data_IF_884514153803
#
_entry.id   IF_884514153803
#
_cell.length_a   1.000
_cell.length_b   1.000
_cell.length_c   1.000
_cell.angle_alpha   90.00
_cell.angle_beta   90.00
_cell.angle_gamma   90.00
#
_symmetry.space_group_name_H-M   'P 1'
#
loop_
_entity.id
_entity.type
_entity.pdbx_description
1 polymer ?
#
# COMPACT_ATOMS: atom_id res chain seq x y z
N UNK A 1 4.16 4.47 -5.16
CA UNK A 1 3.01 3.02 -5.19
C UNK A 1 2.14 3.23 -6.53
N UNK A 2 2.07 2.35 -7.62
CA UNK A 2 1.46 2.23 -8.87
C UNK A 2 0.53 2.78 -8.87
N UNK A 3 -0.81 1.92 -8.24
CA UNK A 3 -1.81 2.51 -8.72
C UNK A 3 -3.05 3.34 -7.37
N UNK A 4 -4.20 3.48 -7.69
CA UNK A 4 -4.88 4.01 -6.45
C UNK A 4 -5.64 2.50 -5.24
N UNK A 5 -5.95 1.22 -6.08
CA UNK A 5 -5.81 0.08 -5.22
C UNK A 5 -4.95 -0.02 -4.57
N UNK A 6 -3.83 -0.28 -4.52
CA UNK A 6 -2.61 -0.26 -3.31
C UNK A 6 -2.44 0.89 -2.22
N UNK A 7 -2.62 2.14 -2.83
CA UNK A 7 -3.09 3.24 -1.44
C UNK A 7 -4.28 3.00 -1.05
N UNK A 8 -5.43 2.56 -1.61
CA UNK A 8 -6.75 2.01 -0.45
C UNK A 8 -5.99 0.83 0.69
N UNK A 9 -5.32 -0.20 -0.30
CA UNK A 9 -5.12 -1.40 0.31
C UNK A 9 -3.99 -0.68 2.05
N UNK A 10 -2.93 0.31 2.02
CA UNK A 10 -2.19 0.57 2.63
C UNK A 10 -3.06 1.60 3.69
N UNK A 11 -3.54 2.12 3.09
CA UNK A 11 -4.40 3.18 4.25
C UNK A 11 -5.35 2.56 4.66
N UNK A 12 -6.00 1.84 4.14
CA UNK A 12 -7.19 0.93 5.25
C UNK A 12 -5.80 -0.43 6.54
N UNK A 13 -4.97 -0.74 5.74
CA UNK A 13 -3.57 -1.43 6.69
C UNK A 13 -3.36 -0.66 7.99
N UNK A 14 -3.77 0.80 7.43
CA UNK A 14 -2.95 1.97 8.99
C UNK A 14 -3.95 2.32 9.28
N UNK A 15 -5.35 2.12 9.31
CA UNK A 15 -6.18 2.15 9.86
C UNK A 15 -6.40 1.26 10.76
N UNK A 16 -6.43 -0.08 10.22
CA UNK A 16 -6.56 -1.13 10.86
C UNK A 16 -5.45 -1.48 11.85
N UNK A 17 -4.47 -0.81 12.04
CA UNK A 17 -3.75 -1.17 12.71
C UNK A 17 -3.30 -0.14 14.10
N UNK A 18 -3.67 1.24 13.37
CA UNK A 18 -4.30 2.10 14.29
C UNK A 18 -5.47 1.60 15.68
N UNK A 19 -6.70 1.45 14.55
CA UNK A 19 -7.75 0.56 15.87
C UNK A 19 -7.26 -0.57 16.95
N UNK A 20 -6.24 -1.48 16.41
CA UNK A 20 -5.80 -2.50 17.25
C UNK A 20 -4.87 -2.68 17.70
N UNK A 21 -4.15 -1.12 18.09
CA UNK A 21 -3.17 -0.74 18.60
C UNK A 21 -3.53 0.38 20.15
N UNK A 22 -3.64 0.08 20.89
CA UNK A 22 -3.91 1.40 22.18
C UNK A 22 -3.69 2.70 22.18
N UNK A 23 -3.59 3.46 22.36
CA UNK A 23 -3.07 4.91 22.39
C UNK A 23 -2.57 5.15 21.01
N UNK A 24 -3.25 4.54 19.71
CA UNK A 24 -2.53 5.04 18.21
C UNK A 24 -3.54 5.44 17.59
N UNK A 25 -3.42 6.68 16.69
CA UNK A 25 -4.43 6.82 15.31
C UNK A 25 -4.12 7.04 14.23
N UNK A 26 -4.82 7.16 13.52
CA UNK A 26 -4.37 7.64 11.62
C UNK A 26 -5.18 8.15 11.22
N UNK A 27 -5.22 9.89 11.21
CA UNK A 27 -6.07 10.81 10.77
C UNK A 27 -5.42 11.34 9.34
N UNK A 28 -6.77 11.68 8.82
CA UNK A 28 -6.12 12.67 7.35
C UNK A 28 -5.93 13.97 8.15
N UNK A 29 -5.18 14.48 7.50
CA UNK A 29 -4.71 15.74 7.74
C UNK A 29 -4.88 16.38 6.34
N UNK A 30 -5.69 17.68 6.37
CA UNK A 30 -5.62 18.27 5.21
C UNK A 30 -4.47 19.44 5.13
N UNK A 31 -3.92 19.68 4.71
CA UNK A 31 -2.39 20.68 4.20
C UNK A 31 -2.90 21.56 2.89
N UNK A 32 -3.33 22.83 3.54
CA UNK A 32 -4.16 24.10 2.88
C UNK A 32 -3.26 24.90 1.71
N UNK A 33 -1.56 24.52 2.21
CA UNK A 33 -0.66 24.85 1.60
C UNK A 33 -0.64 23.99 -0.08
N UNK A 34 -0.72 23.25 -0.35
CA UNK A 34 -0.05 22.21 -1.11
C UNK A 34 -1.18 21.38 -1.42
N UNK A 35 -2.55 21.79 -0.95
CA UNK A 35 -3.58 20.75 -1.74
C UNK A 35 -3.49 19.41 -1.85
N UNK A 36 -2.58 18.88 -1.08
CA UNK A 36 -1.95 17.61 -0.36
C UNK A 36 -2.74 17.13 0.65
N UNK A 37 -3.22 15.92 0.47
CA UNK A 37 -3.76 14.94 1.56
C UNK A 37 -2.50 14.26 2.06
N UNK A 38 -2.45 14.98 3.30
CA UNK A 38 -1.23 13.95 3.93
C UNK A 38 -2.20 13.28 5.24
N UNK A 39 -1.64 11.87 5.63
CA UNK A 39 -2.12 11.45 6.72
C UNK A 39 -1.20 11.19 8.23
N UNK A 40 -1.66 11.40 9.40
CA UNK A 40 -0.75 11.27 10.30
C UNK A 40 -0.67 10.54 11.10
N UNK A 41 -0.28 9.55 11.36
CA UNK A 41 0.00 8.14 12.53
C UNK A 41 0.20 9.04 14.09
N UNK A 42 -0.43 9.05 14.89
CA UNK A 42 -0.20 9.60 16.30
C UNK A 42 0.34 8.32 17.21
N UNK A 43 0.93 8.15 17.84
CA UNK A 43 1.22 7.04 19.14
C UNK A 43 2.05 7.63 20.09
N UNK A 44 1.00 8.23 21.12
CA UNK A 44 1.11 8.44 22.47
C UNK A 44 1.89 9.93 22.02
N UNK A 45 3.36 10.51 22.32
CA UNK A 45 3.34 12.13 22.27
C UNK A 45 4.35 12.13 21.03
N UNK A 46 4.29 10.97 20.12
CA UNK A 46 4.89 10.71 18.84
C UNK A 46 4.00 10.70 18.03
N UNK A 47 4.38 11.41 16.73
CA UNK A 47 3.70 11.32 15.55
C UNK A 47 4.48 11.08 14.48
N UNK A 48 3.78 10.30 13.25
CA UNK A 48 4.74 9.94 11.99
C UNK A 48 3.83 10.63 11.11
N UNK A 49 4.70 11.52 10.36
CA UNK A 49 3.79 12.22 8.68
C UNK A 49 3.63 10.72 7.74
N UNK A 50 2.63 10.40 7.47
CA UNK A 50 2.54 9.37 5.86
C UNK A 50 2.15 10.48 4.69
N UNK A 51 2.90 10.29 3.87
CA UNK A 51 2.42 10.58 2.65
C UNK A 51 2.31 9.71 1.13
N UNK A 52 1.08 9.80 0.71
CA UNK A 52 0.89 8.88 -0.33
C UNK A 52 1.64 9.33 -1.69
N UNK A 53 2.13 8.65 -2.86
CA UNK A 53 2.39 9.02 -4.10
C UNK A 53 2.05 7.82 -5.26
N UNK A 54 0.52 8.24 -5.58
CA UNK A 54 0.72 7.41 -6.61
C UNK A 54 0.60 7.85 -7.79
N UNK A 55 1.40 6.92 -8.69
CA UNK A 55 2.31 7.12 -10.02
C UNK A 55 1.23 6.95 -11.65
N UNK A 56 0.66 6.59 -11.08
CA UNK A 56 -0.69 5.35 -12.27
C UNK A 56 0.04 4.74 -13.24
N UNK A 57 1.19 4.70 -13.78
CA UNK A 57 1.84 4.12 -14.70
C UNK A 57 3.33 3.97 -14.13
N UNK A 58 3.71 2.99 -14.76
CA UNK A 58 5.23 2.35 -14.70
C UNK A 58 6.51 3.65 -15.37
N UNK A 59 5.76 3.86 -16.51
CA UNK A 59 6.45 4.71 -17.00
C UNK A 59 6.44 6.38 -16.48
N UNK A 60 5.90 6.26 -15.06
CA UNK A 60 5.98 7.89 -14.68
C UNK A 60 6.92 7.72 -13.17
N UNK A 61 7.19 6.94 -12.66
CA UNK A 61 8.10 5.96 -11.56
C UNK A 61 8.77 7.68 -11.44
N UNK A 62 9.72 7.96 -12.31
CA UNK A 62 10.91 8.87 -12.28
C UNK A 62 9.93 10.07 -11.46
N UNK A 63 8.95 10.52 -11.76
CA UNK A 63 7.93 11.50 -11.86
C UNK A 63 7.76 11.75 -10.16
N UNK A 64 8.14 10.63 -9.42
CA UNK A 64 8.26 10.41 -8.18
C UNK A 64 9.52 10.95 -7.09
N UNK A 65 10.56 10.75 -7.85
CA UNK A 65 11.73 11.52 -7.27
C UNK A 65 11.65 12.49 -7.39
N UNK A 66 11.05 13.85 -8.34
CA UNK A 66 10.53 14.93 -8.04
C UNK A 66 9.66 15.66 -6.98
N UNK A 67 8.50 14.17 -7.17
CA UNK A 67 7.56 15.22 -6.21
C UNK A 67 8.16 14.63 -4.93
N UNK A 68 8.83 13.50 -4.39
CA UNK A 68 9.76 13.21 -2.92
C UNK A 68 10.68 14.60 -2.62
N UNK A 69 11.12 15.29 -3.37
CA UNK A 69 12.19 15.69 -3.14
C UNK A 69 11.62 17.48 -3.23
N UNK A 70 10.48 18.08 -4.03
CA UNK A 70 9.85 19.11 -3.78
C UNK A 70 8.66 18.99 -2.40
N UNK A 71 7.81 18.10 -2.65
CA UNK A 71 6.79 17.96 -1.31
C UNK A 71 7.34 16.80 -0.27
N UNK A 72 8.43 16.71 -0.04
CA UNK A 72 8.52 15.68 1.52
C UNK A 72 9.95 16.42 1.75
N UNK A 73 11.41 15.98 1.11
CA UNK A 73 12.50 16.39 1.74
C UNK A 73 12.63 18.16 1.66
N UNK A 74 12.12 19.03 0.64
CA UNK A 74 12.45 20.43 1.09
C UNK A 74 11.49 21.11 1.89
N UNK A 75 10.47 20.53 1.99
CA UNK A 75 9.01 21.27 2.97
C UNK A 75 9.57 21.16 4.46
N UNK A 76 9.57 19.66 4.68
CA UNK A 76 10.16 19.19 6.00
C UNK A 76 11.29 18.24 6.20
N UNK A 77 12.48 19.21 7.21
CA UNK A 77 13.47 18.76 7.70
C UNK A 77 13.67 17.88 8.85
N UNK A 78 12.59 16.09 8.16
CA UNK A 78 12.41 15.47 9.20
C UNK A 78 13.50 14.05 8.14
N UNK A 79 13.44 12.92 9.06
CA UNK A 79 13.89 11.95 8.42
C UNK A 79 13.36 11.63 7.88
N UNK A 80 13.31 11.12 6.37
CA UNK A 80 12.13 10.06 5.16
C UNK A 80 12.58 8.80 5.26
N UNK A 81 11.39 8.13 5.68
CA UNK A 81 11.62 6.68 4.80
C UNK A 81 10.55 6.49 3.62
N UNK A 82 11.19 5.44 2.52
CA UNK A 82 10.11 5.73 1.55
C UNK A 82 9.95 4.16 0.77
N UNK A 83 8.74 4.27 1.29
CA UNK A 83 8.12 2.69 0.91
C UNK A 83 8.13 2.53 -0.92
N UNK A 84 8.29 1.50 -1.19
CA UNK A 84 8.04 1.31 -2.66
C UNK A 84 7.03 0.36 -2.50
N UNK A 85 6.10 0.63 -3.14
CA UNK A 85 4.79 0.12 -3.50
C UNK A 85 4.32 -0.56 -4.56
N UNK A 86 4.63 -1.45 -5.02
CA UNK A 86 4.79 -2.23 -6.58
C UNK A 86 3.93 -3.54 -6.89
N UNK A 87 3.71 -4.10 -8.09
CA UNK A 87 3.72 -5.73 -8.52
C UNK A 87 4.40 -5.74 -8.96
N UNK A 88 4.85 -7.03 -8.73
CA UNK A 88 5.78 -8.01 -9.65
C UNK A 88 5.66 -8.64 -10.75
N UNK A 89 4.05 -8.49 -11.33
CA UNK A 89 3.65 -9.38 -11.81
C UNK A 89 3.89 -10.51 -12.40
N UNK A 90 4.68 -11.05 -11.76
CA UNK A 90 5.28 -12.67 -11.31
C UNK A 90 4.56 -13.36 -9.90
N UNK A 91 4.14 -14.46 -9.90
CA UNK A 91 3.82 -15.35 -8.48
C UNK A 91 5.62 -15.37 -8.19
N UNK A 92 6.16 -15.34 -8.97
CA UNK A 92 7.92 -15.33 -8.57
C UNK A 92 8.20 -14.25 -7.64
N UNK A 93 9.41 -14.25 -6.82
CA UNK A 93 9.52 -13.14 -5.86
C UNK A 93 10.70 -12.17 -6.45
N UNK A 94 10.71 -12.55 -7.83
CA UNK A 94 12.02 -11.94 -8.39
C UNK A 94 11.82 -10.27 -8.70
N UNK A 95 12.44 -9.65 -7.55
CA UNK A 95 12.39 -8.05 -7.87
C UNK A 95 13.88 -7.41 -8.38
N UNK A 96 14.72 -8.28 -8.83
CA UNK A 96 15.78 -7.81 -10.20
C UNK A 96 15.45 -6.74 -10.90
N UNK A 97 14.15 -6.10 -11.38
CA UNK A 97 13.84 -5.49 -12.43
C UNK A 97 13.57 -4.10 -11.91
N UNK A 98 13.44 -3.96 -10.51
CA UNK A 98 13.29 -2.63 -9.80
C UNK A 98 14.63 -1.96 -9.75
N UNK A 99 15.56 -2.42 -9.43
CA UNK A 99 17.12 -2.00 -9.52
C UNK A 99 17.30 -1.83 -10.95
N UNK A 100 17.00 -1.15 -11.75
CA UNK A 100 17.26 -1.51 -13.23
C UNK A 100 16.56 -0.14 -13.62
N UNK A 101 16.98 0.15 -15.19
CA UNK A 101 16.21 1.76 -15.69
C UNK A 101 16.01 2.70 -14.73
N UNK A 102 14.13 3.07 -15.29
CA UNK A 102 13.59 4.40 -14.31
C UNK A 102 13.55 4.15 -13.03
N UNK A 103 13.45 2.19 -12.59
CA UNK A 103 13.35 1.95 -10.95
C UNK A 103 14.81 2.44 -10.17
N UNK A 104 16.32 2.42 -10.76
CA UNK A 104 17.02 2.83 -10.21
C UNK A 104 17.71 4.28 -10.25
N UNK A 105 16.88 4.99 -11.57
CA UNK A 105 16.68 6.47 -11.36
C UNK A 105 15.90 7.15 -10.09
N UNK A 106 14.95 6.22 -10.11
CA UNK A 106 14.08 6.72 -8.69
C UNK A 106 14.53 6.70 -7.75
N UNK A 107 15.27 5.89 -7.42
CA UNK A 107 16.11 4.98 -6.39
C UNK A 107 17.63 5.96 -5.88
N UNK A 108 18.17 6.22 -7.00
CA UNK A 108 19.47 7.24 -7.29
C UNK A 108 18.60 8.84 -7.18
N UNK A 109 17.71 9.52 -7.48
CA UNK A 109 17.03 10.52 -6.68
C UNK A 109 16.40 10.77 -5.52
N UNK A 110 16.11 9.56 -5.00
CA UNK A 110 15.18 9.54 -3.57
C UNK A 110 16.24 9.44 -2.77
N UNK A 111 17.88 9.05 -3.12
CA UNK A 111 19.02 9.10 -2.25
C UNK A 111 19.57 10.60 -2.33
N UNK A 112 19.38 11.05 -3.55
CA UNK A 112 20.01 12.60 -3.82
C UNK A 112 19.38 13.64 -3.04
N UNK A 113 17.69 13.10 -3.10
CA UNK A 113 16.76 14.07 -2.27
C UNK A 113 16.93 13.71 -0.72
N UNK A 114 17.99 12.75 -0.03
CA UNK A 114 18.39 12.48 1.58
C UNK A 114 16.94 11.96 1.98
N UNK A 115 16.18 10.57 0.81
CA UNK A 115 15.88 10.03 1.98
C UNK A 115 16.51 8.75 2.95
N UNK A 116 16.41 8.70 3.70
CA UNK A 116 17.16 8.08 4.89
C UNK A 116 17.06 6.27 4.50
N UNK A 117 16.46 5.88 4.29
CA UNK A 117 15.70 4.74 3.34
C UNK A 117 15.25 4.26 2.44
N UNK A 118 14.85 3.03 1.88
CA UNK A 118 14.01 3.07 0.80
C UNK A 118 14.12 1.23 0.93
N UNK A 119 12.29 0.87 1.06
CA UNK A 119 12.40 -0.37 1.68
C UNK A 119 10.87 -0.35 0.60
N UNK A 120 11.28 -1.80 -0.03
CA UNK A 120 10.35 -2.41 -1.12
C UNK A 120 9.51 -3.11 -0.27
N UNK A 121 8.35 -2.75 -0.87
CA UNK A 121 7.01 -3.36 -0.80
C UNK A 121 6.32 -4.40 -1.61
N UNK A 122 6.99 -5.38 -2.27
CA UNK A 122 6.71 -6.30 -3.78
C UNK A 122 5.43 -6.90 -3.43
N UNK A 123 4.29 -6.34 -4.29
CA UNK A 123 3.39 -7.49 -4.08
C UNK A 123 3.78 -8.51 -5.00
N UNK A 124 3.44 -10.11 -4.49
CA UNK A 124 3.57 -11.02 -5.38
C UNK A 124 2.10 -11.30 -6.63
N UNK A 125 2.72 -11.24 -7.70
CA UNK A 125 1.78 -10.77 -8.60
C UNK A 125 0.82 -9.14 -9.32
N UNK A 126 -0.09 -9.25 -8.14
CA UNK A 126 -0.69 -8.38 -8.07
C UNK A 126 -1.25 -7.91 -6.47
N UNK A 127 -1.60 -6.73 -5.92
CA UNK A 127 -2.35 -6.44 -5.22
C UNK A 127 -3.53 -7.66 -4.13
N UNK A 128 -4.07 -7.60 -5.59
CA UNK A 128 -5.65 -8.38 -5.47
C UNK A 128 -5.18 -9.61 -4.97
N UNK A 129 -4.34 -10.61 -5.37
CA UNK A 129 -3.21 -11.71 -5.10
C UNK A 129 -3.36 -11.16 -3.41
N UNK A 130 -2.64 -10.29 -3.10
CA UNK A 130 -2.36 -9.94 -1.36
C UNK A 130 -3.67 -9.89 -1.23
N UNK A 131 -4.82 -9.13 -0.86
CA UNK A 131 -6.03 -9.36 -0.78
C UNK A 131 -6.70 -10.90 -0.46
N UNK A 132 -6.31 -11.31 -1.46
CA UNK A 132 -7.20 -12.69 -1.76
C UNK A 132 -6.53 -13.74 -0.86
N UNK A 133 -5.72 -13.48 -0.15
CA UNK A 133 -4.91 -14.37 1.33
C UNK A 133 -6.42 -14.23 1.92
N UNK A 134 -7.07 -13.03 2.11
CA UNK A 134 -8.20 -13.15 2.88
C UNK A 134 -9.56 -13.88 2.36
N UNK A 135 -9.73 -14.68 1.22
CA UNK A 135 -10.75 -14.57 0.66
C UNK A 135 -12.02 -15.24 1.45
N UNK A 136 -11.86 -15.80 2.52
CA UNK A 136 -13.37 -15.87 3.44
C UNK A 136 -13.83 -14.26 3.70
N UNK A 137 -12.87 -13.32 4.11
CA UNK A 137 -13.38 -12.19 4.44
C UNK A 137 -13.87 -11.60 2.94
N UNK A 138 -13.46 -11.69 2.05
CA UNK A 138 -13.66 -11.12 0.41
C UNK A 138 -15.01 -12.01 0.18
N UNK A 139 -15.77 -13.14 -0.10
CA UNK A 139 -16.99 -13.69 0.45
C UNK A 139 -17.62 -13.36 0.87
N UNK A 140 -17.29 -13.04 2.67
CA UNK A 140 -18.33 -12.95 3.14
C UNK A 140 -18.93 -11.36 3.17
N UNK A 141 -18.14 -10.25 2.62
CA UNK A 141 -18.57 -8.94 2.23
C UNK A 141 -19.75 -9.25 1.31
N UNK A 142 -18.58 -9.97 0.31
CA UNK A 142 -20.05 -10.37 -1.03
C UNK A 142 -21.44 -10.87 -0.88
N UNK A 143 -20.96 -11.60 0.62
CA UNK A 143 -22.65 -12.96 0.51
C UNK A 143 -22.71 -13.89 -0.12
N UNK A 144 -21.05 -14.44 -0.26
CA UNK A 144 -20.82 -15.68 -1.07
C UNK A 144 -20.18 -16.57 -0.65
N UNK A 145 -20.87 -18.12 -0.76
CA UNK A 145 -19.85 -19.16 -0.02
C UNK A 145 -18.26 -19.02 -0.90
N UNK A 146 -17.14 -19.50 -0.18
CA UNK A 146 -16.20 -19.60 -0.83
C UNK A 146 -15.83 -20.78 -1.46
N UNK A 147 -15.26 -20.18 -3.07
CA UNK A 147 -15.42 -21.20 -4.09
C UNK A 147 -14.63 -22.15 -3.72
N UNK A 148 -14.50 -23.51 -4.33
CA UNK A 148 -13.70 -24.26 -4.31
C UNK A 148 -12.32 -23.92 -5.22
N UNK A 149 -12.44 -23.27 -6.20
CA UNK A 149 -11.66 -22.81 -7.11
C UNK A 149 -11.77 -21.53 -7.62
N UNK A 150 -10.40 -20.70 -8.02
CA UNK A 150 -10.68 -19.09 -7.78
C UNK A 150 -10.33 -18.96 -9.45
N UNK A 151 -11.75 -18.72 -10.37
CA UNK A 151 -11.32 -18.25 -11.75
C UNK A 151 -10.57 -17.18 -12.05
N UNK A 152 -9.39 -17.46 -12.97
CA UNK A 152 -8.36 -16.06 -12.89
C UNK A 152 -7.15 -16.77 -13.29
N UNK A 153 -6.30 -15.86 -14.15
CA UNK A 153 -4.88 -16.50 -13.67
C UNK A 153 -3.84 -15.35 -12.70
N UNK A 154 -4.45 -14.16 -12.59
CA UNK A 154 -3.70 -13.28 -11.56
C UNK A 154 -5.19 -12.61 -10.65
N UNK A 155 -5.15 -11.87 -9.18
CA UNK A 155 -5.55 -11.17 -8.61
C UNK A 155 -6.73 -10.80 -8.58
N UNK A 156 -6.53 -9.83 -9.57
CA UNK A 156 -7.48 -8.87 -10.58
C UNK A 156 -8.55 -9.65 -11.23
N UNK A 157 -8.01 -10.78 -12.19
CA UNK A 157 -9.16 -11.79 -12.57
C UNK A 157 -10.02 -12.50 -11.48
N UNK A 158 -9.38 -12.98 -10.56
CA UNK A 158 -10.14 -13.73 -9.60
C UNK A 158 -10.97 -12.88 -9.05
N UNK A 159 -10.53 -11.50 -8.73
CA UNK A 159 -11.47 -10.77 -8.30
C UNK A 159 -12.88 -10.01 -8.65
N UNK A 160 -12.34 -9.89 -9.72
CA UNK A 160 -13.88 -9.85 -10.77
C UNK A 160 -14.76 -11.34 -11.26
N UNK A 161 -14.10 -12.22 -10.83
CA UNK A 161 -14.83 -13.39 -11.56
C UNK A 161 -15.52 -13.42 -10.22
N UNK A 162 -15.04 -13.30 -8.62
CA UNK A 162 -15.85 -13.41 -7.97
C UNK A 162 -16.80 -12.61 -7.27
N UNK A 163 -16.73 -11.30 -8.20
CA UNK A 163 -17.92 -10.15 -7.78
C UNK A 163 -19.00 -10.48 -8.85
N UNK A 164 -18.71 -10.80 -9.92
CA UNK A 164 -19.26 -11.38 -11.16
C UNK A 164 -20.34 -12.87 -10.49
N UNK A 165 -19.49 -13.38 -9.83
CA UNK A 165 -20.54 -14.28 -8.98
C UNK A 165 -21.70 -14.56 -8.60
N UNK A 166 -21.58 -13.28 -7.96
CA UNK A 166 -22.82 -12.68 -7.26
C UNK A 166 -23.61 -11.57 -7.80
N UNK A 167 -23.20 -11.49 -9.08
CA UNK A 167 -24.04 -10.44 -10.37
C UNK A 167 -23.14 -9.06 -10.00
N UNK A 168 -22.64 -8.59 -9.56
CA UNK A 168 -21.63 -7.61 -8.79
C UNK A 168 -20.17 -7.05 -9.97
N UNK A 169 -19.57 -6.33 -10.07
CA UNK A 169 -18.29 -5.46 -10.62
C UNK A 169 -17.64 -4.88 -9.68
N UNK A 170 -16.54 -5.73 -9.56
CA UNK A 170 -15.02 -5.32 -8.89
C UNK A 170 -14.49 -4.13 -9.95
N UNK A 171 -14.59 -3.01 -9.00
CA UNK A 171 -13.93 -1.20 -9.25
C UNK A 171 -12.81 -1.53 -8.14
N UNK A 172 -11.65 -1.00 -8.99
CA UNK A 172 -10.27 -1.03 -8.30
C UNK A 172 -10.30 0.91 -7.76
N UNK A 173 -9.12 0.65 -7.27
CA UNK A 173 -8.95 2.04 -6.58
C UNK A 173 -9.87 2.06 -5.24
N UNK A 174 -10.57 3.61 -5.47
CA UNK A 174 -11.50 4.21 -4.36
C UNK A 174 -12.82 3.42 -3.79
N UNK A 175 -13.28 2.98 -5.37
CA UNK A 175 -14.32 2.02 -5.16
C UNK A 175 -14.24 0.51 -4.54
N UNK A 176 -13.35 0.65 -4.11
CA UNK A 176 -12.99 -1.07 -3.29
C UNK A 176 -12.96 -0.93 -2.19
N UNK A 177 -12.93 0.23 -1.58
CA UNK A 177 -12.01 0.81 -0.16
C UNK A 177 -13.15 -0.09 0.77
N UNK A 178 -14.77 0.28 0.74
CA UNK A 178 -15.42 -0.72 2.02
C UNK A 178 -14.78 -2.34 1.82
N UNK A 179 -15.15 -2.78 0.77
CA UNK A 179 -14.54 -4.31 0.85
C UNK A 179 -12.93 -4.53 1.46
N UNK A 180 -11.93 -3.31 1.26
CA UNK A 180 -10.87 -3.60 1.47
C UNK A 180 -10.90 -3.08 3.36
N UNK A 181 -11.91 -2.38 3.63
CA UNK A 181 -11.61 -2.32 4.79
C UNK A 181 -12.38 -3.23 6.21
N UNK A 182 -12.76 -4.56 5.49
CA UNK A 182 -13.11 -5.48 5.69
C UNK A 182 -12.01 -6.70 5.88
N UNK A 183 -10.93 -6.56 5.45
CA UNK A 183 -10.40 -7.42 5.30
C UNK A 183 -9.63 -7.81 6.83
N UNK A 184 -9.10 -9.18 6.94
CA UNK A 184 -8.51 -9.61 8.30
C UNK A 184 -6.73 -9.22 7.82
N UNK A 185 -6.26 -8.34 7.79
CA UNK A 185 -5.27 -7.65 8.10
C UNK A 185 -4.07 -8.24 8.38
N UNK A 186 -4.22 -8.93 10.13
CA UNK A 186 -3.30 -10.09 10.80
C UNK A 186 -2.94 -11.26 9.99
N UNK A 187 -4.39 -11.41 9.41
CA UNK A 187 -3.93 -12.79 8.24
C UNK A 187 -3.09 -12.38 7.43
N UNK A 188 -3.63 -11.57 6.44
CA UNK A 188 -2.42 -11.24 5.53
C UNK A 188 -0.82 -10.95 5.89
N UNK A 189 -0.86 -9.89 6.96
CA UNK A 189 0.42 -9.78 7.21
C UNK A 189 0.83 -11.21 7.83
N UNK A 190 0.15 -11.91 8.57
CA UNK A 190 1.13 -12.93 8.77
C UNK A 190 1.40 -13.90 7.64
N UNK A 191 0.76 -14.34 6.94
CA UNK A 191 0.87 -15.26 5.84
C UNK A 191 0.36 -14.76 4.19
N UNK A 192 0.74 -13.58 4.01
CA UNK A 192 0.88 -12.43 2.70
C UNK A 192 2.14 -12.58 2.37
N UNK A 193 2.53 -12.55 0.93
CA UNK A 193 3.44 -12.40 0.13
C UNK A 193 4.41 -11.55 0.47
N UNK A 194 3.68 -9.95 1.22
CA UNK A 194 4.19 -8.89 1.55
C UNK A 194 4.57 -8.81 2.59
N UNK A 195 5.86 -8.07 2.98
CA UNK A 195 6.38 -8.01 4.12
C UNK A 195 5.83 -6.87 4.87
N UNK A 196 4.59 -7.29 5.50
CA UNK A 196 3.75 -5.68 6.06
C UNK A 196 4.67 -5.30 7.49
N UNK A 197 5.21 -6.35 8.39
CA UNK A 197 6.02 -5.89 9.37
C UNK A 197 7.04 -5.11 9.05
N UNK A 198 7.53 -4.75 7.94
CA UNK A 198 8.54 -3.67 7.87
C UNK A 198 7.48 -2.54 7.71
N UNK A 199 6.90 -2.09 7.56
CA UNK A 199 5.96 -0.94 7.88
C UNK A 199 5.20 -0.85 9.24
N UNK A 200 5.21 -2.04 9.83
CA UNK A 200 4.69 -1.84 11.24
C UNK A 200 5.95 -1.56 11.99
N UNK A 201 7.04 -2.13 11.14
CA UNK A 201 8.63 -1.87 12.47
C UNK A 201 8.73 -0.23 12.50
N UNK A 202 8.44 0.49 11.76
CA UNK A 202 8.95 1.81 11.44
C UNK A 202 8.25 2.82 11.95
N UNK A 203 6.99 2.05 12.09
CA UNK A 203 5.89 2.92 13.06
C UNK A 203 6.03 2.51 14.47
N UNK A 204 6.38 1.34 15.07
CA UNK A 204 6.26 1.23 16.23
C UNK A 204 8.04 1.62 17.03
N UNK A 205 8.62 1.42 16.40
CA UNK A 205 10.35 1.49 16.58
C UNK A 205 10.54 2.92 17.10
N UNK A 206 9.60 3.97 17.34
CA UNK A 206 9.24 5.19 18.03
C UNK A 206 8.74 4.97 19.52
N UNK A 207 7.98 4.04 19.74
CA UNK A 207 6.63 4.07 20.48
C UNK A 207 7.74 3.54 21.87
N UNK A 208 9.20 3.50 22.04
CA UNK A 208 9.96 2.74 23.13
C UNK A 208 10.25 4.28 24.02
#
# INVERSE_FOLDING_TARGET
MEGATEKVFYSSFLRWLAKNNEGCSFNKIDNHDIGEIAFEWESGDEAVLVKFNVVGTVTQVTNSGKWFANTCSKKYKIPWRVFLCYDTDSPDKDISKFYQDDWKLLRDELKKAKAKEIVDLAACADIEDVMLIDIEGICKYLGISVPTELKGRKGKAKMKALYRSCGSTYHEGEKSADMVETLNFQKIMDDGPIDLHKLVDEIKVKSK
#
